data_IF_572929128259
#
_entry.id   IF_572929128259
#
_cell.length_a   1.000
_cell.length_b   1.000
_cell.length_c   1.000
_cell.angle_alpha   90.00
_cell.angle_beta   90.00
_cell.angle_gamma   90.00
#
_symmetry.space_group_name_H-M   'P 1'
#
loop_
_entity.id
_entity.type
_entity.pdbx_description
1 polymer ?
#
# COMPACT_ATOMS: atom_id res chain seq x y z
N UNK A 1 16.35 7.17 -4.08
CA UNK A 1 17.90 7.18 -3.68
C UNK A 1 18.16 6.03 -3.33
N UNK A 2 19.11 5.23 -3.72
CA UNK A 2 19.92 3.70 -3.11
C UNK A 2 20.91 3.63 -2.64
N UNK A 3 21.30 3.02 -1.27
CA UNK A 3 22.54 2.29 -0.47
C UNK A 3 22.79 1.52 -0.28
N UNK A 4 23.80 1.30 -0.60
CA UNK A 4 24.01 -0.61 -0.29
C UNK A 4 25.19 -0.52 1.16
N UNK A 5 24.56 -1.74 2.39
CA UNK A 5 25.68 -1.51 3.58
C UNK A 5 26.06 -2.60 3.56
N UNK A 6 26.83 -3.26 4.88
CA UNK A 6 27.04 -4.56 4.21
C UNK A 6 27.39 -4.66 5.99
N UNK A 7 27.18 -5.98 6.28
CA UNK A 7 26.86 -6.53 7.20
C UNK A 7 28.78 -7.13 7.79
N UNK A 8 29.45 -5.78 9.13
CA UNK A 8 30.39 -6.09 9.05
C UNK A 8 31.07 -7.23 9.14
N UNK A 9 30.40 -8.90 9.96
CA UNK A 9 30.88 -9.80 10.32
C UNK A 9 30.39 -10.79 9.24
N UNK A 10 29.50 -11.05 8.65
CA UNK A 10 29.45 -11.65 7.33
C UNK A 10 29.81 -11.38 5.53
N UNK A 11 29.92 -9.91 5.91
CA UNK A 11 30.48 -9.21 4.76
C UNK A 11 29.50 -9.18 3.46
N UNK A 12 28.25 -9.80 3.47
CA UNK A 12 26.98 -9.92 2.97
C UNK A 12 26.33 -8.36 2.83
N UNK A 13 25.89 -7.81 1.68
CA UNK A 13 25.42 -6.61 1.31
C UNK A 13 23.99 -6.66 1.60
N UNK A 14 23.55 -5.25 2.31
CA UNK A 14 22.03 -4.98 2.09
C UNK A 14 21.76 -3.67 1.22
N UNK A 15 21.41 -3.90 0.34
CA UNK A 15 20.53 -3.06 -0.43
C UNK A 15 19.24 -1.98 0.04
N UNK A 16 19.58 -1.31 -0.05
CA UNK A 16 18.31 -0.29 0.70
C UNK A 16 17.90 0.65 0.10
N UNK A 17 16.34 1.01 -1.16
CA UNK A 17 15.85 1.94 -1.37
C UNK A 17 14.81 2.75 -0.51
N UNK A 18 15.26 4.22 -0.66
CA UNK A 18 14.07 5.22 -0.55
C UNK A 18 13.68 5.74 -1.72
N UNK A 19 12.57 5.31 -2.10
CA UNK A 19 11.89 5.39 -3.21
C UNK A 19 10.07 5.49 -3.26
N UNK A 20 9.74 6.35 -3.82
CA UNK A 20 8.06 6.79 -4.00
C UNK A 20 7.56 6.34 -2.86
N UNK A 21 7.94 6.87 -1.22
CA UNK A 21 7.61 6.72 -0.54
C UNK A 21 7.32 5.02 0.02
N UNK A 22 8.26 4.24 -0.16
CA UNK A 22 8.80 2.71 0.38
C UNK A 22 9.84 3.13 0.65
N UNK A 23 10.07 2.25 1.91
CA UNK A 23 11.22 1.58 2.13
C UNK A 23 11.24 0.16 1.54
N UNK A 24 12.50 0.09 1.01
CA UNK A 24 12.67 -1.52 0.31
C UNK A 24 14.07 -1.63 0.88
N UNK A 25 13.93 -3.53 1.27
CA UNK A 25 15.31 -3.65 1.86
C UNK A 25 15.49 -4.92 1.40
N UNK A 26 16.60 -5.10 0.59
CA UNK A 26 16.58 -6.50 -0.90
C UNK A 26 18.42 -6.63 -0.19
N UNK A 27 18.12 -8.38 0.20
CA UNK A 27 19.38 -9.32 0.38
C UNK A 27 19.98 -9.87 -1.06
N UNK A 28 21.12 -9.43 -1.47
CA UNK A 28 21.85 -9.33 -2.28
C UNK A 28 20.69 -10.88 -3.65
N UNK A 29 19.78 -10.23 -4.09
CA UNK A 29 18.53 -10.40 -5.09
C UNK A 29 18.20 -12.16 -4.83
N UNK A 30 18.38 -12.16 -3.43
CA UNK A 30 17.14 -13.83 -2.88
C UNK A 30 16.12 -13.08 -2.48
N UNK A 31 15.96 -11.99 -1.57
CA UNK A 31 14.70 -11.26 -1.14
C UNK A 31 14.45 -9.53 -1.17
N UNK A 32 13.40 -9.43 -1.21
CA UNK A 32 13.03 -7.98 -0.94
C UNK A 32 12.20 -7.58 -0.17
N UNK A 33 11.59 -6.74 0.66
CA UNK A 33 10.96 -6.53 1.64
C UNK A 33 10.39 -4.96 1.23
N UNK A 34 9.45 -4.83 1.40
CA UNK A 34 8.67 -3.11 1.00
C UNK A 34 7.65 -2.57 1.73
N UNK A 35 7.96 -1.34 2.76
CA UNK A 35 7.06 -1.04 3.67
C UNK A 35 6.72 0.44 3.27
N UNK A 36 5.39 1.03 3.52
CA UNK A 36 5.38 2.16 3.27
C UNK A 36 5.72 3.19 4.42
N UNK A 37 5.50 4.39 4.26
CA UNK A 37 5.82 5.71 4.97
C UNK A 37 5.14 5.40 6.32
N UNK A 38 3.93 5.13 6.78
CA UNK A 38 3.74 4.18 8.03
C UNK A 38 4.28 3.26 8.67
N UNK A 39 5.10 2.14 8.26
CA UNK A 39 6.15 1.29 8.11
C UNK A 39 4.73 -0.27 8.04
N UNK A 40 4.13 0.25 7.38
CA UNK A 40 2.80 -1.47 6.73
C UNK A 40 3.46 -2.00 5.95
N UNK A 41 3.77 -3.50 5.72
CA UNK A 41 4.19 -4.09 4.86
C UNK A 41 3.55 -3.66 3.83
N UNK A 42 4.01 -3.85 2.17
CA UNK A 42 3.62 -3.35 0.93
C UNK A 42 3.34 -4.63 0.70
N UNK A 43 5.07 -5.63 0.35
CA UNK A 43 5.07 -6.87 -0.24
C UNK A 43 6.31 -7.37 -0.27
N UNK A 44 6.28 -8.34 -0.53
CA UNK A 44 7.91 -9.11 -0.22
C UNK A 44 7.80 -9.64 -1.97
N UNK A 45 9.23 -10.34 -1.89
CA UNK A 45 9.74 -10.95 -3.16
C UNK A 45 10.73 -11.83 -2.75
N UNK A 46 10.54 -13.41 -3.17
CA UNK A 46 11.57 -14.12 -2.58
C UNK A 46 11.19 -15.50 -3.45
N UNK A 47 12.53 -16.03 -3.56
CA UNK A 47 12.43 -17.71 -4.31
C UNK A 47 11.46 -17.52 -5.35
N UNK A 48 11.40 -16.70 -6.42
CA UNK A 48 10.47 -16.30 -7.69
C UNK A 48 9.35 -15.95 -7.57
N UNK A 49 8.82 -15.59 -6.33
CA UNK A 49 7.65 -15.55 -6.04
C UNK A 49 7.56 -13.98 -5.41
N UNK A 50 6.23 -13.27 -5.80
CA UNK A 50 5.94 -12.17 -4.97
C UNK A 50 4.96 -12.14 -4.50
N UNK A 51 4.86 -11.35 -2.97
CA UNK A 51 3.83 -11.32 -2.18
C UNK A 51 3.02 -9.70 -2.47
N UNK A 52 1.80 -9.25 -2.23
CA UNK A 52 1.45 -8.44 -1.72
C UNK A 52 0.36 -8.44 -1.21
N UNK A 53 0.42 -7.24 -0.18
CA UNK A 53 -0.41 -7.55 0.95
C UNK A 53 -1.24 -6.64 0.36
N UNK A 54 -2.72 -6.48 0.65
CA UNK A 54 -3.66 -5.20 0.37
C UNK A 54 -4.10 -4.62 1.29
N UNK A 55 -4.59 -3.44 1.56
CA UNK A 55 -5.28 -2.57 2.25
C UNK A 55 -6.20 -3.34 4.03
N UNK A 56 -6.93 -4.16 3.53
CA UNK A 56 -7.79 -5.10 4.12
C UNK A 56 -7.20 -6.69 4.41
N UNK A 57 -5.65 -6.29 4.47
CA UNK A 57 -4.22 -7.72 4.55
C UNK A 57 -4.48 -8.67 4.48
N UNK A 58 -5.12 -8.74 3.29
CA UNK A 58 -4.98 -10.02 2.53
C UNK A 58 -3.91 -10.01 1.82
N UNK A 59 -2.94 -11.57 1.69
CA UNK A 59 -1.80 -11.30 0.76
C UNK A 59 -2.04 -12.12 -0.39
N UNK A 60 -2.24 -11.47 -1.87
CA UNK A 60 -1.64 -12.12 -2.74
C UNK A 60 -0.26 -12.17 -3.12
N UNK A 61 -0.01 -13.93 -3.26
CA UNK A 61 0.80 -14.16 -3.80
C UNK A 61 0.70 -14.97 -5.31
N UNK A 62 1.75 -14.29 -6.24
CA UNK A 62 1.75 -14.30 -7.59
C UNK A 62 3.49 -15.04 -8.03
N UNK A 63 3.45 -16.07 -8.72
CA UNK A 63 4.45 -17.02 -9.45
C UNK A 63 4.18 -17.28 -10.80
N UNK A 64 5.49 -17.71 -11.34
CA UNK A 64 5.29 -18.07 -12.72
C UNK A 64 5.07 -19.59 -12.59
N UNK A 65 3.99 -20.07 -13.24
CA UNK A 65 4.33 -20.92 -13.61
C UNK A 65 4.32 -22.01 -15.23
N UNK A 66 4.63 -22.91 -15.06
CA UNK A 66 5.70 -23.26 -16.80
C UNK A 66 4.55 -24.27 -17.24
N UNK A 67 3.61 -24.54 -16.50
CA UNK A 67 2.45 -25.78 -16.78
C UNK A 67 0.84 -24.97 -17.36
N UNK A 68 0.84 -24.04 -16.96
CA UNK A 68 0.20 -22.44 -17.11
C UNK A 68 0.44 -22.30 -18.23
N UNK A 69 -0.78 -21.77 -19.40
CA UNK A 69 -0.96 -21.38 -21.05
C UNK A 69 -0.62 -19.72 -20.68
N UNK A 70 -0.87 -19.21 -19.98
CA UNK A 70 -0.36 -18.24 -19.23
C UNK A 70 1.14 -17.66 -18.47
N UNK A 71 1.52 -18.66 -18.34
CA UNK A 71 2.80 -18.62 -17.51
C UNK A 71 2.79 -17.86 -15.75
N UNK A 72 1.69 -17.32 -15.49
CA UNK A 72 1.28 -16.39 -14.03
C UNK A 72 0.51 -17.38 -13.50
N UNK A 73 0.13 -17.52 -12.46
CA UNK A 73 -0.60 -18.00 -11.36
C UNK A 73 -0.76 -16.86 -10.25
N UNK A 74 -1.79 -16.87 -9.84
CA UNK A 74 -1.89 -16.44 -8.24
C UNK A 74 -2.64 -16.82 -7.31
N UNK A 75 -3.07 -16.45 -5.96
CA UNK A 75 -4.04 -17.04 -5.20
C UNK A 75 -3.78 -16.01 -3.78
N UNK A 76 -4.57 -15.97 -3.41
CA UNK A 76 -4.82 -15.35 -1.89
C UNK A 76 -4.19 -16.62 -0.91
N UNK A 77 -2.97 -16.06 0.02
CA UNK A 77 -2.41 -16.82 1.19
C UNK A 77 -3.88 -17.28 1.98
N UNK A 78 -3.73 -18.59 2.97
CA UNK A 78 -4.35 -18.78 3.94
C UNK A 78 -3.84 -17.59 5.08
N UNK A 79 -4.90 -17.86 5.83
CA UNK A 79 -4.27 -16.93 7.27
C UNK A 79 -3.02 -17.39 8.13
N UNK A 80 -3.22 -18.63 7.96
CA UNK A 80 -1.87 -19.03 8.61
C UNK A 80 -0.45 -18.69 8.12
N UNK A 81 -0.40 -18.79 6.47
CA UNK A 81 0.51 -18.50 5.40
C UNK A 81 0.54 -17.04 5.61
N UNK A 82 -0.83 -16.07 6.14
CA UNK A 82 0.07 -14.70 5.70
C UNK A 82 0.55 -14.15 7.12
N UNK A 83 0.30 -14.69 8.38
CA UNK A 83 0.71 -14.57 9.37
C UNK A 83 2.58 -14.98 9.53
N UNK A 84 2.54 -15.96 9.06
CA UNK A 84 3.51 -16.51 9.27
C UNK A 84 4.85 -15.71 8.38
N UNK A 85 4.34 -15.67 7.06
CA UNK A 85 5.07 -14.21 6.21
C UNK A 85 5.26 -12.81 6.97
N UNK A 86 3.96 -12.60 7.19
CA UNK A 86 4.54 -10.93 7.95
C UNK A 86 5.42 -11.18 9.43
N UNK A 87 5.49 -11.93 10.22
CA UNK A 87 6.41 -12.25 11.38
C UNK A 87 7.58 -12.75 10.70
N UNK A 88 7.77 -13.28 9.82
CA UNK A 88 8.89 -13.24 8.77
C UNK A 88 9.57 -12.04 8.09
N UNK A 89 8.82 -11.31 7.86
CA UNK A 89 8.96 -10.04 7.54
C UNK A 89 9.22 -8.63 7.99
N UNK A 90 9.09 -9.31 9.14
CA UNK A 90 9.22 -7.73 10.51
C UNK A 90 10.12 -8.32 11.71
N UNK A 91 10.11 -9.83 11.09
CA UNK A 91 11.67 -10.03 12.15
C UNK A 91 13.36 -9.85 11.40
N UNK A 92 12.78 -9.93 9.83
CA UNK A 92 14.03 -9.39 9.65
C UNK A 92 14.30 -7.71 9.29
N UNK A 93 13.17 -7.03 9.38
CA UNK A 93 13.70 -5.96 9.68
C UNK A 93 13.77 -5.50 10.87
N UNK A 94 13.24 -6.21 11.83
CA UNK A 94 14.00 -6.06 13.20
C UNK A 94 15.49 -6.45 12.82
N UNK A 95 15.81 -7.06 13.11
CA UNK A 95 17.40 -7.90 12.55
C UNK A 95 17.91 -6.75 12.20
N UNK A 96 17.52 -5.91 11.22
CA UNK A 96 18.46 -4.91 10.59
C UNK A 96 18.56 -3.80 11.55
N UNK A 97 17.55 -3.38 12.28
CA UNK A 97 17.30 -2.32 13.09
C UNK A 97 18.31 -2.48 14.35
N UNK A 98 18.15 -3.75 14.47
CA UNK A 98 19.27 -4.29 15.93
C UNK A 98 20.69 -3.99 15.57
N UNK A 99 21.26 -4.76 14.35
CA UNK A 99 22.49 -4.60 13.87
C UNK A 99 22.84 -3.25 13.65
N UNK A 100 22.49 -2.38 12.99
CA UNK A 100 22.40 -0.64 12.91
C UNK A 100 22.28 -0.21 14.24
N UNK A 101 21.50 -0.25 15.20
CA UNK A 101 22.12 0.19 16.55
C UNK A 101 23.12 -0.16 17.33
N UNK A 102 23.69 -1.49 17.19
CA UNK A 102 24.69 -2.23 17.59
C UNK A 102 25.96 -1.77 16.54
N UNK A 103 26.25 -1.10 15.73
CA UNK A 103 26.91 -0.83 14.74
C UNK A 103 27.62 -1.95 13.91
N UNK A 104 26.49 -2.49 14.02
CA UNK A 104 27.14 -4.17 13.27
C UNK A 104 27.00 -3.83 11.39
N UNK A 105 27.13 -2.68 10.93
CA UNK A 105 26.62 -2.54 9.46
C UNK A 105 27.56 -1.44 8.80
N UNK A 106 28.73 -1.63 8.13
CA UNK A 106 29.32 -0.46 7.48
C UNK A 106 28.28 -0.18 6.60
N UNK A 107 28.19 1.62 6.77
CA UNK A 107 27.64 2.37 5.79
C UNK A 107 28.25 3.61 5.24
N UNK A 108 29.46 3.20 5.30
CA UNK A 108 30.38 3.84 4.45
C UNK A 108 29.83 4.24 3.04
N UNK A 109 29.89 5.70 2.81
CA UNK A 109 28.97 6.56 1.53
C UNK A 109 28.01 6.69 1.28
N UNK A 110 26.88 6.47 2.93
CA UNK A 110 25.86 7.33 3.25
C UNK A 110 26.26 8.25 4.06
N UNK A 111 25.31 9.30 3.57
CA UNK A 111 25.69 10.22 4.81
C UNK A 111 24.79 9.55 6.44
N UNK A 112 25.03 10.61 7.21
CA UNK A 112 24.53 10.63 8.72
C UNK A 112 23.12 10.69 8.60
N UNK A 113 22.73 11.89 7.88
CA UNK A 113 21.01 12.11 7.74
C UNK A 113 20.24 11.05 7.07
N UNK A 114 20.87 11.07 6.13
CA UNK A 114 20.13 9.36 5.69
C UNK A 114 20.29 8.41 6.50
N UNK A 115 21.34 7.86 7.71
CA UNK A 115 20.92 6.71 8.21
C UNK A 115 19.94 6.87 9.24
N UNK A 116 19.85 8.18 9.68
CA UNK A 116 19.11 8.33 10.95
C UNK A 116 17.31 8.53 10.27
N UNK A 117 17.02 8.96 8.86
CA UNK A 117 15.95 8.66 7.83
C UNK A 117 15.65 7.00 7.97
N UNK A 118 16.92 6.44 7.57
CA UNK A 118 16.78 4.83 7.65
C UNK A 118 15.97 4.22 8.89
N UNK A 119 16.65 4.81 10.17
CA UNK A 119 16.84 4.34 11.46
C UNK A 119 15.42 4.63 11.91
N UNK A 120 14.64 6.00 11.38
CA UNK A 120 13.39 6.14 12.23
C UNK A 120 12.50 5.30 11.36
N UNK A 121 12.56 5.13 9.85
CA UNK A 121 11.61 4.34 9.24
C UNK A 121 11.22 2.61 9.79
N UNK A 122 12.73 2.49 9.64
CA UNK A 122 12.98 0.74 10.56
C UNK A 122 12.11 0.96 11.50
N UNK A 123 12.08 2.05 12.77
CA UNK A 123 11.75 1.91 13.69
C UNK A 123 10.20 2.22 14.07
N UNK A 124 9.67 2.62 12.46
CA UNK A 124 8.37 2.79 12.78
C UNK A 124 8.10 1.28 11.88
N UNK A 125 8.80 0.72 11.24
CA UNK A 125 8.36 -1.29 10.62
C UNK A 125 7.96 -1.55 12.34
N UNK A 126 9.03 -1.64 13.25
CA UNK A 126 8.47 -2.20 14.62
C UNK A 126 7.21 -1.81 15.49
N UNK A 127 6.85 -0.49 14.90
CA UNK A 127 5.25 -0.71 15.09
C UNK A 127 4.27 -1.38 15.03
N UNK A 128 4.38 -2.36 13.81
CA UNK A 128 3.42 -3.21 13.39
C UNK A 128 3.84 -4.36 13.46
N UNK A 129 2.90 -5.09 14.24
CA UNK A 129 2.60 -6.89 14.26
C UNK A 129 0.92 -7.42 12.94
N UNK A 130 0.69 -8.78 13.20
CA UNK A 130 0.13 -9.30 12.48
C UNK A 130 -1.35 -8.47 13.21
N UNK A 131 -1.45 -8.26 14.59
CA UNK A 131 -2.35 -7.72 15.66
C UNK A 131 -2.80 -6.33 14.71
N UNK A 132 -1.88 -5.32 14.86
CA UNK A 132 -2.18 -3.71 14.39
C UNK A 132 -2.44 -3.91 12.88
N UNK A 133 -1.63 -5.05 12.05
CA UNK A 133 -1.96 -4.43 10.64
C UNK A 133 -3.84 -5.43 10.80
N UNK A 134 -3.76 -6.14 11.35
CA UNK A 134 -6.17 -6.39 11.16
C UNK A 134 -6.50 -5.64 11.75
N UNK A 135 -6.21 -4.66 12.77
CA UNK A 135 -6.48 -3.46 13.39
C UNK A 135 -6.79 -2.26 12.16
N UNK A 136 -5.75 -2.48 11.83
CA UNK A 136 -5.98 -1.03 10.41
C UNK A 136 -6.59 -1.93 8.94
N UNK A 137 -6.58 -3.06 8.86
CA UNK A 137 -7.56 -3.73 7.56
C UNK A 137 -8.99 -3.52 8.48
N UNK A 138 -9.34 -3.54 9.80
CA UNK A 138 -10.66 -3.23 10.01
C UNK A 138 -11.16 -1.48 9.88
N UNK A 139 -9.82 -0.47 10.24
CA UNK A 139 -10.25 0.77 9.83
C UNK A 139 -10.18 0.77 8.38
N UNK A 140 -9.54 -0.03 7.56
CA UNK A 140 -9.61 0.27 5.95
C UNK A 140 -11.24 -0.11 5.64
N UNK A 141 -12.26 -1.39 6.22
CA UNK A 141 -13.40 -1.99 6.01
C UNK A 141 -14.39 -0.92 6.72
N UNK A 142 -13.60 0.06 7.37
CA UNK A 142 -15.12 1.08 7.91
C UNK A 142 -15.26 2.00 6.78
N UNK A 143 -14.16 2.35 6.37
CA UNK A 143 -13.78 3.83 5.98
C UNK A 143 -14.54 3.39 4.66
N UNK A 144 -14.07 1.98 3.83
CA UNK A 144 -14.73 1.66 2.42
C UNK A 144 -15.63 0.92 2.42
N UNK A 145 -16.44 0.77 1.33
CA UNK A 145 -16.88 0.38 0.70
C UNK A 145 -16.45 -0.89 0.15
N UNK A 146 -17.17 -1.95 -0.07
CA UNK A 146 -16.39 -2.62 -1.47
C UNK A 146 -16.14 -2.19 -2.63
N UNK A 147 -14.83 -1.80 -2.83
CA UNK A 147 -14.73 -1.07 -4.48
C UNK A 147 -14.10 -2.21 -5.15
N UNK A 148 -14.87 -2.55 -6.33
CA UNK A 148 -15.34 -3.66 -7.29
C UNK A 148 -14.24 -3.30 -8.23
N UNK A 149 -13.69 -3.17 -9.21
CA UNK A 149 -12.96 -2.66 -10.40
C UNK A 149 -11.96 -1.57 -10.27
N UNK A 150 -10.89 -1.69 -9.67
CA UNK A 150 -9.82 -0.57 -10.36
C UNK A 150 -8.81 -0.55 -11.25
N UNK A 151 -9.02 0.03 -12.59
CA UNK A 151 -8.59 -0.08 -13.29
C UNK A 151 -6.60 -0.11 -13.62
N UNK A 152 -6.01 -1.26 -14.07
CA UNK A 152 -4.60 -2.06 -13.66
C UNK A 152 -3.70 -0.74 -13.61
N UNK A 153 -3.71 0.49 -14.10
CA UNK A 153 -3.10 1.62 -13.88
C UNK A 153 -3.31 2.67 -12.53
N UNK A 154 -4.66 2.23 -11.74
CA UNK A 154 -4.75 3.33 -10.66
C UNK A 154 -4.70 2.47 -9.48
N UNK A 155 -4.10 0.80 -9.25
CA UNK A 155 -3.56 0.51 -8.65
C UNK A 155 -2.49 1.01 -7.74
N UNK A 156 -2.39 2.13 -7.25
CA UNK A 156 -1.86 3.05 -6.97
C UNK A 156 -2.34 4.54 -6.47
N UNK A 157 -3.28 4.65 -6.63
CA UNK A 157 -4.31 5.93 -6.04
C UNK A 157 -5.14 5.54 -5.00
N UNK A 158 -4.91 7.01 -4.76
CA UNK A 158 -6.12 7.54 -3.65
C UNK A 158 -7.68 7.29 -4.03
N UNK A 159 -8.51 6.08 -3.26
CA UNK A 159 -9.31 6.05 -3.94
C UNK A 159 -10.56 6.78 -3.29
N UNK A 160 -11.26 7.79 -3.55
CA UNK A 160 -12.39 8.30 -3.19
C UNK A 160 -13.64 8.25 -3.28
N UNK A 161 -14.44 7.30 -2.38
CA UNK A 161 -16.37 7.38 -2.98
C UNK A 161 -16.93 8.55 -3.06
N UNK A 162 -17.23 8.95 -3.94
CA UNK A 162 -18.00 10.05 -4.43
C UNK A 162 -19.26 9.39 -4.39
N UNK A 163 -19.31 8.34 -4.87
CA UNK A 163 -21.07 7.60 -4.67
C UNK A 163 -20.78 6.14 -4.40
N UNK A 164 -21.86 5.66 -3.67
CA UNK A 164 -21.89 4.01 -3.67
C UNK A 164 -22.77 3.58 -4.36
N UNK A 165 -22.90 2.28 -4.43
CA UNK A 165 -23.43 0.86 -5.59
C UNK A 165 -23.43 1.76 -7.30
N UNK A 166 -24.08 1.12 -7.73
CA UNK A 166 -24.50 1.19 -9.21
C UNK A 166 -25.50 1.97 -9.63
N UNK A 167 -25.72 3.03 -10.68
CA UNK A 167 -26.58 3.72 -11.26
C UNK A 167 -27.47 2.31 -12.13
N UNK A 168 -26.85 1.82 -12.61
CA UNK A 168 -27.72 0.71 -13.26
C UNK A 168 -28.03 -0.71 -12.85
N UNK A 169 -27.23 -1.02 -12.08
CA UNK A 169 -27.19 -2.27 -11.63
C UNK A 169 -28.03 -3.70 -11.52
N UNK A 170 -28.07 -3.59 -12.96
CA UNK A 170 -28.89 -4.72 -13.85
C UNK A 170 -28.26 -5.62 -14.71
N UNK A 171 -26.85 -5.09 -14.99
CA UNK A 171 -25.67 -5.86 -15.65
C UNK A 171 -25.75 -7.97 -15.62
N UNK A 172 -26.12 -8.82 -16.55
CA UNK A 172 -26.00 -9.97 -16.54
C UNK A 172 -25.04 -10.29 -15.62
N UNK A 173 -23.26 -9.51 -15.88
CA UNK A 173 -22.30 -10.38 -15.74
C UNK A 173 -21.95 -9.35 -14.78
N UNK A 174 -22.21 -8.47 -14.20
CA UNK A 174 -21.91 -7.88 -12.63
C UNK A 174 -22.60 -7.88 -11.22
N UNK A 175 -21.57 -8.22 -10.35
CA UNK A 175 -22.69 -8.42 -9.36
C UNK A 175 -21.91 -7.76 -7.92
N UNK A 176 -21.02 -6.94 -7.98
CA UNK A 176 -20.12 -6.33 -7.76
C UNK A 176 -21.32 -4.92 -6.77
N UNK A 177 -22.06 -4.98 -6.76
CA UNK A 177 -22.91 -3.55 -6.23
C UNK A 177 -24.54 -3.78 -6.03
N UNK A 178 -24.82 -5.38 -5.96
CA UNK A 178 -26.07 -5.99 -5.93
C UNK A 178 -26.44 -6.02 -4.59
N UNK A 179 -25.56 -5.59 -3.74
CA UNK A 179 -26.13 -5.81 -2.11
C UNK A 179 -26.23 -4.36 -1.82
N UNK A 180 -26.34 -3.07 -2.20
CA UNK A 180 -26.60 -1.49 -1.80
C UNK A 180 -27.03 -1.18 -2.92
N UNK A 181 -28.24 -0.09 -2.59
CA UNK A 181 -28.49 1.15 -3.56
C UNK A 181 -27.71 2.04 -3.75
N UNK A 182 -27.81 2.53 -5.23
CA UNK A 182 -27.25 3.71 -5.86
C UNK A 182 -27.61 4.88 -4.94
N UNK A 183 -26.46 5.62 -4.67
CA UNK A 183 -26.83 7.29 -3.66
C UNK A 183 -25.29 7.80 -4.13
N UNK A 184 -25.53 9.10 -4.29
CA UNK A 184 -24.37 10.19 -4.31
C UNK A 184 -24.45 10.70 -2.81
N UNK A 185 -23.16 11.05 -2.32
CA UNK A 185 -22.68 11.16 -1.04
C UNK A 185 -23.18 12.73 -0.96
N UNK A 186 -23.72 13.59 0.56
CA UNK A 186 -23.84 14.41 0.56
C UNK A 186 -22.21 15.25 0.50
N UNK A 187 -22.67 16.51 0.45
CA UNK A 187 -21.03 17.04 0.63
C UNK A 187 -19.88 17.02 1.32
N UNK A 188 -20.70 17.01 2.76
CA UNK A 188 -20.40 16.94 3.87
C UNK A 188 -19.51 15.41 3.94
N UNK A 189 -20.60 14.51 4.16
CA UNK A 189 -20.24 13.15 4.02
C UNK A 189 -19.02 12.76 3.06
N UNK A 190 -18.92 13.34 2.09
CA UNK A 190 -17.77 13.37 1.13
C UNK A 190 -16.23 13.72 1.75
N UNK A 191 -16.53 15.19 1.99
CA UNK A 191 -15.31 15.40 3.25
C UNK A 191 -14.76 14.98 4.17
N UNK A 192 -15.75 13.95 4.79
CA UNK A 192 -15.64 12.97 5.65
C UNK A 192 -14.65 11.91 5.87
N UNK A 193 -15.51 11.50 4.18
CA UNK A 193 -14.58 10.29 3.84
C UNK A 193 -13.51 10.74 3.12
N UNK A 194 -13.30 11.74 3.18
CA UNK A 194 -11.45 12.26 2.12
C UNK A 194 -10.89 12.98 3.42
N UNK A 195 -11.37 12.91 4.60
CA UNK A 195 -10.32 13.08 5.81
C UNK A 195 -10.04 11.77 6.31
N UNK A 196 -11.16 11.02 6.77
CA UNK A 196 -10.74 9.43 7.28
C UNK A 196 -9.51 8.83 6.23
N UNK A 197 -10.11 9.08 4.70
CA UNK A 197 -8.62 8.26 3.95
C UNK A 197 -7.87 8.48 4.37
N UNK A 198 -7.44 9.96 4.74
CA UNK A 198 -6.24 10.63 3.90
C UNK A 198 -5.26 10.37 5.89
N UNK A 199 -6.04 10.16 6.97
CA UNK A 199 -5.86 9.83 8.28
C UNK A 199 -5.64 8.16 7.99
N UNK A 200 -6.12 7.35 7.21
CA UNK A 200 -5.70 6.62 7.04
C UNK A 200 -4.96 6.02 6.63
N UNK A 201 -4.23 6.61 5.37
CA UNK A 201 -3.04 6.71 4.40
C UNK A 201 -1.56 7.01 5.03
N UNK A 202 -2.00 8.23 6.19
CA UNK A 202 -0.80 8.87 6.41
C UNK A 202 -0.08 9.09 5.68
N UNK A 203 1.17 8.86 6.00
CA UNK A 203 2.81 8.57 5.26
C UNK A 203 3.00 7.63 4.01
N UNK A 204 1.73 6.88 4.32
CA UNK A 204 1.42 5.98 3.41
C UNK A 204 0.55 6.74 1.49
N UNK A 205 0.68 7.80 1.87
CA UNK A 205 0.37 8.57 0.93
C UNK A 205 1.15 8.94 -0.58
N UNK A 206 2.32 9.16 -0.17
CA UNK A 206 3.16 9.29 -0.63
C UNK A 206 3.81 8.27 -2.07
N UNK A 207 3.32 7.29 -1.80
CA UNK A 207 3.48 6.16 -2.59
C UNK A 207 2.26 6.49 -3.60
N UNK A 208 1.38 6.82 -3.72
CA UNK A 208 0.11 7.00 -4.09
C UNK A 208 0.35 8.01 -4.96
N UNK A 209 -0.51 7.87 -6.41
CA UNK A 209 -0.03 8.78 -7.84
C UNK A 209 -0.83 9.33 -8.30
N UNK A 210 -2.03 8.82 -8.24
CA UNK A 210 -3.62 9.46 -8.54
C UNK A 210 -4.30 9.50 -7.75
N UNK A 211 -5.37 9.90 -7.56
CA UNK A 211 -6.84 10.08 -6.92
C UNK A 211 -7.84 9.14 -8.13
N UNK A 212 -8.41 8.55 -7.73
CA UNK A 212 -9.45 7.82 -8.22
C UNK A 212 -10.71 8.02 -7.66
N UNK A 213 -11.43 8.89 -8.25
CA UNK A 213 -13.01 9.00 -7.91
C UNK A 213 -14.28 7.52 -8.17
N UNK A 214 -14.58 7.20 -7.33
CA UNK A 214 -14.76 5.98 -7.30
C UNK A 214 -16.78 6.90 -6.60
N UNK A 215 -17.49 5.45 -6.79
CA UNK A 215 -18.00 3.62 -6.84
C UNK A 215 -17.66 3.69 -8.21
N UNK A 216 -19.17 2.62 -8.65
CA UNK A 216 -19.25 2.13 -10.03
C UNK A 216 -19.10 3.21 -11.04
N UNK A 217 -19.59 4.92 -11.15
CA UNK A 217 -19.72 5.67 -12.26
C UNK A 217 -19.99 7.03 -11.18
N UNK A 218 -18.70 7.27 -11.14
CA UNK A 218 -18.76 8.83 -10.67
C UNK A 218 -18.85 10.16 -11.76
N UNK A 219 -19.16 9.76 -12.77
CA UNK A 219 -19.60 10.39 -14.55
C UNK A 219 -20.76 10.92 -14.22
N UNK A 220 -21.89 10.36 -13.59
CA UNK A 220 -23.25 10.44 -13.68
C UNK A 220 -23.99 11.52 -12.58
N UNK A 221 -22.85 11.76 -11.81
CA UNK A 221 -23.32 12.75 -10.52
C UNK A 221 -23.67 13.22 -11.42
N UNK A 222 -24.36 14.39 -11.00
CA UNK A 222 -24.88 16.05 -11.80
C UNK A 222 -23.52 16.80 -10.99
N UNK A 223 -23.19 17.84 -12.27
CA UNK A 223 -21.79 18.68 -11.93
C UNK A 223 -22.66 19.58 -11.21
N UNK A 224 -23.34 20.01 -11.04
CA UNK A 224 -23.59 21.07 -9.57
C UNK A 224 -23.59 19.89 -8.30
N UNK A 225 -23.01 18.94 -8.08
CA UNK A 225 -22.93 18.07 -6.77
C UNK A 225 -21.49 17.94 -7.22
N UNK A 226 -20.95 17.65 -8.67
CA UNK A 226 -19.79 16.99 -8.49
C UNK A 226 -18.48 18.10 -8.37
N UNK A 227 -18.66 19.45 -8.95
CA UNK A 227 -18.03 20.46 -8.66
C UNK A 227 -17.67 20.64 -7.36
N UNK A 228 -18.47 20.69 -5.99
CA UNK A 228 -18.00 20.57 -4.99
C UNK A 228 -17.15 20.00 -4.27
N UNK A 229 -17.42 18.20 -4.64
CA UNK A 229 -16.62 16.99 -4.40
C UNK A 229 -15.19 17.21 -4.66
N UNK A 230 -15.26 17.67 -6.24
CA UNK A 230 -13.76 18.26 -6.41
C UNK A 230 -13.24 19.46 -5.79
N UNK A 231 -13.98 19.74 -5.16
CA UNK A 231 -13.12 21.44 -4.51
C UNK A 231 -12.43 20.61 -3.24
N UNK A 232 -13.22 19.51 -2.60
CA UNK A 232 -12.68 19.15 -1.25
C UNK A 232 -11.67 18.35 -1.58
N UNK A 233 -11.18 17.92 -2.98
CA UNK A 233 -10.15 17.07 -3.62
C UNK A 233 -9.34 18.29 -4.00
N UNK A 234 -9.38 19.05 -4.07
CA UNK A 234 -8.13 20.21 -4.71
C UNK A 234 -7.56 20.40 -3.69
N UNK A 235 -8.54 20.98 -2.45
CA UNK A 235 -8.15 21.43 -1.29
C UNK A 235 -7.59 20.99 -0.62
N UNK A 236 -7.87 19.32 -0.46
CA UNK A 236 -7.03 18.18 0.39
C UNK A 236 -5.52 17.63 -0.22
N UNK A 237 -5.37 17.72 -1.27
CA UNK A 237 -4.41 16.91 -1.96
C UNK A 237 -3.81 18.07 -3.28
N UNK A 238 -2.63 18.17 -2.26
CA UNK A 238 -1.49 19.27 -3.59
C UNK A 238 -1.18 18.80 -5.28
N UNK A 239 -1.70 19.01 -6.04
CA UNK A 239 -1.66 18.61 -7.50
C UNK A 239 -0.46 19.11 -7.78
N UNK A 240 0.33 19.80 -7.93
CA UNK A 240 1.12 20.78 -8.25
C UNK A 240 2.27 19.75 -8.15
N UNK A 241 2.64 18.65 -7.44
CA UNK A 241 3.78 17.91 -7.41
C UNK A 241 3.94 16.70 -8.79
N UNK A 242 4.96 17.11 -9.43
CA UNK A 242 5.03 16.61 -10.75
C UNK A 242 4.89 14.35 -10.76
N UNK A 243 5.51 14.21 -9.80
CA UNK A 243 5.37 13.11 -9.16
C UNK A 243 4.11 12.19 -9.12
N UNK A 244 3.06 13.27 -9.34
CA UNK A 244 1.46 12.84 -8.71
C UNK A 244 0.68 12.94 -10.34
N UNK A 245 1.41 13.36 -11.48
CA UNK A 245 0.61 13.76 -12.44
C UNK A 245 0.64 11.91 -13.22
#
# INVERSE_FOLDING_TARGET
MSYTWTWRESREPLHISLAAGTLTLSFDGMANLSFDGEGRLVGAWFEGQTYRRTLDNRILLKWTDSRSHTRRARRFLSRHESDQLIERNYGDAERILAALVSGNFDTTGTDDETVDTISSWLASVMQWDTKRLDQDAARFRAIYKPVSILPPDQSLSVVLQATEGCSYNECSFCTFYRDRKFRIKPVSEFADHVEDVSEFLGRGMFMRRSIFLADANAIVVPQSRLLPLLDIVNRRFDFSDSRRK
#
